data_IF_722238156462
#
_entry.id   IF_722238156462
#
_cell.length_a   1.000
_cell.length_b   1.000
_cell.length_c   1.000
_cell.angle_alpha   90.00
_cell.angle_beta   90.00
_cell.angle_gamma   90.00
#
_symmetry.space_group_name_H-M   'P 1'
#
loop_
_entity.id
_entity.type
_entity.pdbx_description
1 polymer ?
#
# COMPACT_ATOMS: atom_id res chain seq x y z
N UNK A 1 13.82 43.26 -3.70
CA UNK A 1 12.50 43.49 -3.28
C UNK A 1 11.28 41.60 -3.37
N UNK A 2 10.78 41.19 -2.66
CA UNK A 2 10.45 41.33 -1.00
C UNK A 2 10.80 39.97 -1.07
N UNK A 3 11.39 39.66 -0.09
CA UNK A 3 11.31 38.60 1.42
C UNK A 3 10.57 39.44 2.48
N UNK A 4 9.98 38.53 2.74
CA UNK A 4 9.34 38.63 4.39
C UNK A 4 8.64 37.44 4.82
N UNK A 5 9.29 36.65 5.90
CA UNK A 5 9.37 36.14 7.27
C UNK A 5 8.26 35.24 8.08
N UNK A 6 8.06 34.33 8.27
CA UNK A 6 9.20 33.63 9.63
C UNK A 6 7.67 33.77 11.05
N UNK A 7 7.44 32.68 11.45
CA UNK A 7 7.78 32.19 12.49
C UNK A 7 6.94 32.90 13.71
N UNK A 8 6.43 31.80 14.48
CA UNK A 8 6.42 32.36 15.90
C UNK A 8 4.94 33.57 16.79
N UNK A 9 3.84 32.51 17.40
CA UNK A 9 3.99 33.24 18.61
C UNK A 9 3.41 32.29 19.83
N UNK A 10 4.04 31.73 20.85
CA UNK A 10 3.48 30.70 21.88
C UNK A 10 3.58 31.57 22.86
N UNK A 11 2.51 31.49 23.49
CA UNK A 11 2.20 31.80 25.33
C UNK A 11 2.60 32.83 25.73
N UNK A 12 1.62 33.74 26.35
CA UNK A 12 1.41 33.81 27.76
C UNK A 12 0.31 34.86 27.92
N UNK A 13 -0.22 34.35 28.86
CA UNK A 13 -0.55 35.49 30.64
C UNK A 13 -1.64 34.85 31.50
N UNK A 14 -1.59 34.65 32.73
CA UNK A 14 -2.49 34.43 33.56
C UNK A 14 -2.98 35.88 33.89
N UNK A 15 -3.97 35.54 34.12
CA UNK A 15 -4.78 37.16 35.39
C UNK A 15 -5.64 36.54 35.96
N UNK A 16 -5.38 36.28 37.32
CA UNK A 16 -6.36 36.48 38.56
C UNK A 16 -7.22 37.34 38.42
N UNK A 17 -8.86 37.17 38.21
CA UNK A 17 -9.48 37.87 39.03
C UNK A 17 -10.84 37.06 39.71
N UNK A 18 -10.05 37.25 41.20
CA UNK A 18 -11.09 36.83 41.93
C UNK A 18 -12.42 37.60 42.10
N UNK A 19 -13.08 37.39 41.94
CA UNK A 19 -14.50 37.45 42.45
C UNK A 19 -15.28 36.23 42.69
N UNK A 20 -15.70 36.38 43.88
CA UNK A 20 -17.46 35.61 44.21
C UNK A 20 -17.44 34.13 43.38
N UNK A 21 -17.04 32.92 44.29
CA UNK A 21 -17.50 31.75 43.59
C UNK A 21 -19.11 31.92 44.03
N UNK A 22 -20.12 32.30 43.53
CA UNK A 22 -21.57 31.92 42.71
C UNK A 22 -21.10 30.40 42.46
N UNK A 23 -21.44 29.09 43.43
CA UNK A 23 -21.36 27.87 43.36
C UNK A 23 -22.09 27.49 41.67
N UNK A 24 -21.11 27.46 40.46
CA UNK A 24 -21.86 27.42 39.37
C UNK A 24 -22.42 25.42 39.48
N UNK A 25 -23.38 25.42 39.37
CA UNK A 25 -24.08 24.23 39.34
C UNK A 25 -24.04 23.24 38.41
N UNK A 26 -22.68 22.49 38.41
CA UNK A 26 -22.58 21.62 37.57
C UNK A 26 -23.81 21.06 36.78
N UNK A 27 -23.55 20.85 35.94
CA UNK A 27 -24.50 20.02 34.55
C UNK A 27 -24.15 19.33 33.90
N UNK A 28 -24.83 18.25 33.30
CA UNK A 28 -24.36 17.12 32.24
C UNK A 28 -25.20 16.64 31.44
N UNK A 29 -25.51 16.56 30.02
CA UNK A 29 -26.35 15.85 29.46
C UNK A 29 -27.13 14.71 29.51
N UNK A 30 -28.30 14.28 29.05
CA UNK A 30 -28.40 12.99 29.31
C UNK A 30 -29.47 12.89 28.25
N UNK A 31 -29.23 12.14 27.76
CA UNK A 31 -29.73 11.42 26.00
C UNK A 31 -30.17 9.92 25.90
N UNK A 32 -31.17 9.64 25.14
CA UNK A 32 -31.50 8.55 24.75
C UNK A 32 -32.26 8.37 23.47
N UNK A 33 -33.46 7.03 23.54
CA UNK A 33 -34.19 6.54 22.37
C UNK A 33 -35.33 6.15 22.82
N UNK A 34 -36.30 6.55 22.58
CA UNK A 34 -37.64 5.79 23.05
C UNK A 34 -37.98 4.70 21.50
N UNK A 35 -38.41 3.99 22.32
CA UNK A 35 -38.91 2.55 21.12
C UNK A 35 -40.26 1.72 21.59
N UNK A 36 -41.14 1.61 20.34
CA UNK A 36 -42.47 0.92 20.71
C UNK A 36 -42.13 -0.24 20.48
N UNK A 37 -42.62 -1.52 21.13
CA UNK A 37 -41.93 -2.74 21.39
C UNK A 37 -43.31 -3.08 20.79
N UNK A 38 -43.80 -3.78 19.57
CA UNK A 38 -44.62 -3.85 18.71
C UNK A 38 -45.33 -5.66 19.39
N UNK A 39 -46.96 -6.14 19.30
CA UNK A 39 -47.18 -7.48 19.70
C UNK A 39 -46.07 -9.07 18.73
N UNK A 40 -45.97 -8.27 17.37
CA UNK A 40 -44.95 -9.28 16.51
C UNK A 40 -43.61 -8.80 17.53
N UNK A 41 -43.53 -8.51 18.39
CA UNK A 41 -41.68 -8.70 18.71
C UNK A 41 -40.75 -7.65 18.17
N UNK A 42 -41.36 -7.03 17.23
CA UNK A 42 -40.24 -5.85 16.34
C UNK A 42 -40.63 -4.58 17.08
N UNK A 43 -39.53 -3.71 17.30
CA UNK A 43 -39.21 -2.81 17.97
C UNK A 43 -39.05 -1.15 17.21
N UNK A 44 -39.90 -0.29 16.83
CA UNK A 44 -40.27 0.90 16.20
C UNK A 44 -39.76 2.27 16.76
N UNK A 45 -39.02 2.96 16.56
CA UNK A 45 -38.77 4.23 16.82
C UNK A 45 -40.20 5.12 17.07
N UNK A 46 -40.40 5.82 18.65
CA UNK A 46 -41.61 6.66 18.92
C UNK A 46 -41.20 7.53 18.73
N UNK A 47 -42.27 8.64 16.99
CA UNK A 47 -42.03 9.71 17.26
C UNK A 47 -42.83 11.07 17.92
N UNK A 48 -42.17 11.80 18.19
CA UNK A 48 -43.12 13.04 19.48
C UNK A 48 -43.40 11.96 20.92
N UNK A 49 -43.17 11.14 21.39
CA UNK A 49 -43.16 11.04 22.56
C UNK A 49 -42.29 12.14 23.82
N UNK A 50 -43.28 12.45 24.82
CA UNK A 50 -42.80 13.07 26.05
C UNK A 50 -42.29 12.69 26.55
N UNK A 51 -41.21 12.91 27.09
CA UNK A 51 -40.26 12.61 28.08
C UNK A 51 -40.34 13.73 29.15
N UNK A 52 -40.37 13.08 30.70
CA UNK A 52 -40.08 14.37 31.67
C UNK A 52 -39.34 13.67 32.36
N UNK A 53 -38.91 14.70 33.17
CA UNK A 53 -37.45 14.48 34.11
C UNK A 53 -37.89 14.49 35.68
N UNK A 54 -37.64 13.80 36.41
CA UNK A 54 -38.13 13.82 37.90
C UNK A 54 -36.94 13.62 39.35
N UNK A 55 -37.14 14.16 40.00
CA UNK A 55 -35.92 14.31 40.86
C UNK A 55 -36.78 13.52 42.03
N UNK A 56 -35.40 12.28 42.09
CA UNK A 56 -36.24 11.40 42.91
C UNK A 56 -36.14 11.50 44.73
N UNK A 57 -35.01 12.73 44.72
CA UNK A 57 -34.86 12.98 46.23
C UNK A 57 -35.88 14.53 46.88
N UNK A 58 -36.38 15.29 45.78
CA UNK A 58 -37.01 16.25 46.09
C UNK A 58 -38.02 16.96 44.71
N UNK A 59 -39.20 16.92 44.85
CA UNK A 59 -40.09 17.52 44.24
C UNK A 59 -39.40 18.86 43.63
N UNK A 60 -39.16 19.19 42.22
CA UNK A 60 -38.67 20.27 41.59
C UNK A 60 -38.99 20.10 40.19
N UNK A 61 -39.32 21.55 39.75
CA UNK A 61 -39.67 21.41 38.24
C UNK A 61 -38.30 21.66 36.99
N UNK A 62 -37.92 20.54 36.69
CA UNK A 62 -37.07 20.08 35.58
C UNK A 62 -37.79 19.82 34.16
N UNK A 63 -36.87 20.16 33.08
CA UNK A 63 -37.28 19.97 31.70
C UNK A 63 -38.11 19.04 30.89
N UNK A 64 -39.08 19.43 30.37
CA UNK A 64 -39.16 17.81 29.32
C UNK A 64 -38.91 17.69 27.61
N UNK A 65 -38.82 17.49 27.07
CA UNK A 65 -38.90 16.74 25.56
C UNK A 65 -39.53 16.09 24.83
N UNK A 66 -39.57 15.86 23.34
CA UNK A 66 -39.70 15.05 22.43
C UNK A 66 -39.52 14.60 21.96
N UNK A 67 -39.46 13.18 21.41
CA UNK A 67 -38.35 12.61 20.70
C UNK A 67 -38.49 12.97 19.45
N UNK A 68 -37.66 12.43 18.42
CA UNK A 68 -37.35 13.03 17.20
C UNK A 68 -38.20 11.59 16.48
N UNK A 69 -38.26 11.80 15.17
CA UNK A 69 -38.52 11.00 13.95
C UNK A 69 -37.69 9.38 14.48
N UNK A 70 -36.63 9.65 15.24
CA UNK A 70 -35.56 8.67 15.12
C UNK A 70 -35.85 8.33 16.89
N UNK A 71 -36.55 8.47 17.65
CA UNK A 71 -37.27 8.26 18.78
C UNK A 71 -35.86 8.93 19.54
N UNK A 72 -35.33 9.77 19.29
CA UNK A 72 -34.57 10.48 19.93
C UNK A 72 -34.72 11.41 21.00
N UNK A 73 -34.21 11.64 22.16
CA UNK A 73 -34.33 12.74 22.91
C UNK A 73 -32.98 13.18 24.06
N UNK A 74 -32.92 14.85 24.06
CA UNK A 74 -31.88 15.34 24.91
C UNK A 74 -32.41 16.26 25.68
N UNK A 75 -31.85 15.62 26.86
CA UNK A 75 -31.24 16.96 27.83
C UNK A 75 -29.84 17.45 28.25
N UNK A 76 -29.90 18.93 27.47
CA UNK A 76 -28.32 19.53 27.52
C UNK A 76 -28.03 19.42 28.91
N UNK A 77 -28.62 19.81 30.07
CA UNK A 77 -28.17 20.67 31.40
C UNK A 77 -28.72 19.94 32.84
N UNK A 78 -28.68 18.56 32.54
CA UNK A 78 -28.98 18.11 34.09
C UNK A 78 -28.11 18.16 35.14
N UNK A 79 -28.87 18.27 36.71
CA UNK A 79 -27.46 18.39 37.70
C UNK A 79 -26.97 17.43 38.09
N UNK A 80 -25.68 17.88 37.88
CA UNK A 80 -24.88 16.43 38.77
C UNK A 80 -25.23 16.33 40.49
N UNK A 81 -24.88 15.28 40.71
CA UNK A 81 -24.80 14.80 41.83
C UNK A 81 -26.41 14.24 42.24
N UNK A 82 -27.79 14.72 41.15
CA UNK A 82 -29.28 14.33 41.61
C UNK A 82 -28.88 13.19 40.77
N UNK A 83 -30.14 11.92 41.30
CA UNK A 83 -30.35 11.16 40.81
C UNK A 83 -32.25 11.27 40.08
N UNK A 84 -32.72 10.68 39.16
CA UNK A 84 -33.55 11.18 38.11
C UNK A 84 -34.55 10.13 38.08
N UNK A 85 -35.48 10.25 37.27
CA UNK A 85 -36.42 8.78 36.54
C UNK A 85 -36.86 10.29 35.48
N UNK A 86 -36.81 9.08 34.16
CA UNK A 86 -37.40 9.38 33.40
C UNK A 86 -39.26 9.05 33.15
N UNK A 87 -39.91 9.57 33.39
CA UNK A 87 -41.47 9.11 32.49
C UNK A 87 -41.38 9.34 31.21
N UNK A 88 -41.80 8.65 30.41
CA UNK A 88 -41.99 8.71 29.18
C UNK A 88 -43.70 8.37 28.16
N UNK A 89 -44.61 9.08 27.72
CA UNK A 89 -45.68 9.08 27.69
C UNK A 89 -45.68 9.30 25.76
N UNK A 90 -46.59 8.37 25.05
CA UNK A 90 -46.79 8.32 23.72
C UNK A 90 -48.30 8.11 23.56
N UNK A 91 -48.96 9.05 22.75
CA UNK A 91 -50.47 8.13 22.12
C UNK A 91 -50.95 6.57 22.09
N UNK A 92 -49.89 5.91 21.64
CA UNK A 92 -50.20 4.95 21.55
C UNK A 92 -49.61 3.62 22.02
N UNK A 93 -48.65 4.52 22.94
CA UNK A 93 -48.20 3.66 24.06
C UNK A 93 -48.39 3.50 25.55
N UNK A 94 -48.59 2.63 26.38
CA UNK A 94 -48.78 2.14 27.61
C UNK A 94 -47.48 3.28 28.54
N UNK A 95 -48.25 4.32 29.15
CA UNK A 95 -46.33 5.14 30.23
C UNK A 95 -46.11 3.95 30.43
N UNK A 96 -44.27 4.66 30.42
CA UNK A 96 -42.96 4.10 30.86
C UNK A 96 -42.28 4.95 31.68
N UNK A 97 -41.48 4.50 32.22
CA UNK A 97 -40.37 5.22 33.47
C UNK A 97 -38.89 4.51 33.39
N UNK A 98 -37.55 5.33 33.53
CA UNK A 98 -36.84 4.42 33.12
C UNK A 98 -36.00 5.64 35.13
N UNK A 99 -35.66 4.66 35.98
CA UNK A 99 -35.40 5.35 37.08
C UNK A 99 -33.83 5.24 37.28
N UNK A 100 -33.08 5.57 38.00
CA UNK A 100 -31.89 5.71 38.42
C UNK A 100 -30.78 6.58 37.57
N UNK A 101 -31.54 7.79 36.50
CA UNK A 101 -30.91 8.13 35.51
C UNK A 101 -29.57 9.55 36.32
N UNK A 102 -28.72 9.75 36.10
CA UNK A 102 -27.74 10.76 36.64
C UNK A 102 -27.09 11.64 35.68
N UNK A 103 -26.71 12.96 36.00
CA UNK A 103 -26.48 13.71 34.24
C UNK A 103 -24.92 13.56 33.99
N UNK A 104 -24.81 13.28 32.54
CA UNK A 104 -24.10 12.34 31.92
C UNK A 104 -24.64 10.92 31.11
N UNK A 105 -26.03 10.28 31.89
CA UNK A 105 -26.31 9.24 31.38
C UNK A 105 -26.64 9.23 29.55
N UNK A 106 -25.61 8.88 28.88
CA UNK A 106 -26.45 8.99 27.20
C UNK A 106 -26.89 7.47 27.00
N UNK A 107 -27.11 7.07 25.98
CA UNK A 107 -27.47 6.58 24.82
C UNK A 107 -28.77 5.24 25.51
N UNK A 108 -29.56 6.27 26.82
CA UNK A 108 -30.46 5.77 27.49
C UNK A 108 -31.28 5.00 26.49
N UNK A 109 -32.05 3.91 26.33
CA UNK A 109 -32.95 2.88 25.86
C UNK A 109 -34.42 2.70 26.56
N UNK A 110 -35.07 2.96 26.28
CA UNK A 110 -36.75 2.77 26.72
C UNK A 110 -37.81 2.53 25.55
N UNK A 111 -37.70 1.17 26.21
CA UNK A 111 -39.11 0.62 25.34
C UNK A 111 -40.56 0.53 26.00
N UNK A 112 -41.50 1.20 25.45
CA UNK A 112 -42.67 0.77 25.64
C UNK A 112 -43.01 -0.10 24.91
N UNK A 113 -44.42 -0.87 25.63
CA UNK A 113 -45.56 -1.14 24.96
C UNK A 113 -46.81 -0.96 24.09
N UNK A 114 -47.08 -1.32 23.38
CA UNK A 114 -48.90 -0.63 22.81
C UNK A 114 -50.00 -0.67 23.90
N UNK A 115 -50.61 1.01 24.11
CA UNK A 115 -51.23 1.25 24.96
C UNK A 115 -52.25 2.61 25.14
N UNK A 116 -52.81 2.75 25.87
CA UNK A 116 -53.96 4.02 25.68
C UNK A 116 -53.43 5.39 25.55
N UNK A 117 -52.20 5.14 26.01
CA UNK A 117 -51.48 6.79 25.65
C UNK A 117 -51.71 7.50 26.92
N UNK A 118 -52.05 6.47 28.17
CA UNK A 118 -52.30 7.75 29.34
C UNK A 118 -51.01 8.08 30.14
N UNK A 119 -50.79 8.98 30.46
CA UNK A 119 -49.90 9.91 31.08
C UNK A 119 -49.38 9.88 32.62
N UNK A 120 -48.41 9.20 33.04
CA UNK A 120 -48.75 9.47 34.53
C UNK A 120 -48.10 10.79 35.35
N UNK A 121 -49.09 10.73 36.46
CA UNK A 121 -49.31 12.06 36.95
C UNK A 121 -47.54 11.20 37.48
N UNK A 122 -47.08 13.00 38.36
CA UNK A 122 -45.76 12.47 39.12
C UNK A 122 -46.05 11.71 39.99
N UNK A 123 -47.03 11.50 41.45
CA UNK A 123 -47.27 10.38 42.24
C UNK A 123 -47.50 9.51 41.83
N UNK A 124 -48.39 9.14 40.66
CA UNK A 124 -48.05 7.38 39.85
C UNK A 124 -46.92 7.33 39.73
N UNK A 125 -45.84 8.22 39.09
CA UNK A 125 -44.58 7.43 38.99
C UNK A 125 -43.75 7.52 40.11
N UNK A 126 -43.80 8.48 40.64
CA UNK A 126 -42.90 8.35 42.23
C UNK A 126 -43.39 6.75 43.50
N UNK A 127 -45.24 6.40 43.06
CA UNK A 127 -45.89 5.18 43.71
C UNK A 127 -44.56 3.73 42.65
N UNK A 128 -44.60 4.26 41.41
CA UNK A 128 -44.11 2.93 40.28
C UNK A 128 -42.55 2.81 40.62
N UNK A 129 -42.28 3.78 41.18
CA UNK A 129 -40.32 3.50 41.25
C UNK A 129 -40.33 2.92 43.05
N UNK A 130 -41.24 3.42 43.88
CA UNK A 130 -40.83 3.16 45.29
C UNK A 130 -41.62 1.77 45.19
N UNK A 131 -42.74 1.02 44.20
CA UNK A 131 -43.46 -0.38 44.17
C UNK A 131 -42.26 -1.15 43.89
N UNK A 132 -41.20 -0.66 42.54
CA UNK A 132 -40.41 -1.28 42.45
C UNK A 132 -39.12 -1.64 43.08
N UNK A 133 -38.70 -0.80 43.96
CA UNK A 133 -38.32 -0.54 45.49
C UNK A 133 -38.48 -1.93 46.58
N UNK A 134 -39.73 -1.98 46.79
CA UNK A 134 -40.01 -2.63 47.85
C UNK A 134 -40.93 -4.28 47.10
N UNK A 135 -40.95 -4.68 46.00
CA UNK A 135 -41.20 -5.93 44.64
C UNK A 135 -39.57 -5.78 44.38
N UNK A 136 -38.73 -6.50 44.65
CA UNK A 136 -37.26 -6.57 43.51
C UNK A 136 -38.46 -6.73 42.37
N UNK A 137 -39.01 -5.70 41.54
CA UNK A 137 -38.79 -5.98 40.51
C UNK A 137 -37.35 -5.53 39.68
N UNK A 138 -36.58 -6.90 39.59
CA UNK A 138 -35.12 -6.82 38.99
C UNK A 138 -35.18 -5.79 37.62
N UNK A 139 -34.42 -4.44 37.63
CA UNK A 139 -33.92 -4.09 36.71
C UNK A 139 -32.66 -5.21 36.71
N UNK A 140 -32.78 -5.64 35.53
CA UNK A 140 -32.85 -7.53 35.52
C UNK A 140 -31.43 -7.15 35.82
N UNK A 141 -30.86 -8.37 36.90
CA UNK A 141 -29.42 -7.90 36.97
C UNK A 141 -28.81 -8.18 35.68
N UNK A 142 -27.90 -7.72 35.37
CA UNK A 142 -27.65 -8.10 33.51
C UNK A 142 -27.42 -9.27 34.22
N UNK A 143 -28.06 -10.19 33.22
CA UNK A 143 -27.85 -12.09 33.73
C UNK A 143 -26.22 -12.07 32.81
N UNK A 144 -25.46 -12.85 33.46
CA UNK A 144 -24.05 -13.25 33.35
C UNK A 144 -23.76 -13.72 31.90
N UNK A 145 -25.02 -14.01 31.20
CA UNK A 145 -24.67 -13.76 29.69
C UNK A 145 -25.04 -12.20 29.09
N UNK A 146 -25.88 -11.56 29.44
CA UNK A 146 -25.90 -10.32 28.89
C UNK A 146 -24.55 -8.94 29.60
N UNK A 147 -23.55 -9.41 30.52
CA UNK A 147 -22.52 -8.97 31.28
C UNK A 147 -21.79 -9.38 30.33
N UNK A 148 -21.61 -10.51 29.99
CA UNK A 148 -20.83 -11.39 29.29
C UNK A 148 -20.45 -10.55 27.23
N UNK A 149 -21.91 -10.60 27.09
CA UNK A 149 -21.92 -9.42 25.55
C UNK A 149 -21.15 -8.61 25.76
N UNK A 150 -21.98 -7.61 27.29
CA UNK A 150 -21.55 -6.10 27.40
C UNK A 150 -19.65 -5.98 27.46
N UNK A 151 -19.02 -6.75 27.97
CA UNK A 151 -17.75 -6.88 28.53
C UNK A 151 -17.02 -7.65 26.54
N UNK A 152 -17.61 -8.28 26.27
CA UNK A 152 -17.09 -8.53 24.53
C UNK A 152 -17.23 -7.28 24.00
N UNK A 153 -18.14 -6.90 23.69
CA UNK A 153 -18.70 -5.28 23.20
C UNK A 153 -17.45 -4.51 23.55
N UNK A 154 -17.18 -4.41 24.99
CA UNK A 154 -16.07 -3.56 25.07
C UNK A 154 -14.85 -3.92 24.96
N UNK A 155 -14.64 -5.38 25.01
CA UNK A 155 -13.27 -5.70 24.35
C UNK A 155 -13.34 -5.43 22.86
N UNK A 156 -14.07 -5.93 22.12
CA UNK A 156 -14.12 -5.33 20.60
C UNK A 156 -13.70 -3.97 20.46
N UNK A 157 -14.16 -2.97 20.87
CA UNK A 157 -13.97 -1.82 20.61
C UNK A 157 -12.38 -1.70 21.46
N UNK A 158 -12.08 -1.53 22.44
CA UNK A 158 -10.37 -1.70 23.16
C UNK A 158 -9.76 -2.02 21.83
N UNK A 159 -10.05 -3.35 21.41
CA UNK A 159 -8.96 -4.15 20.18
C UNK A 159 -8.90 -3.19 19.28
N UNK A 160 -10.03 -2.52 18.42
CA UNK A 160 -10.44 -1.77 17.47
C UNK A 160 -10.12 -0.30 17.45
N UNK A 161 -9.75 -0.25 18.93
CA UNK A 161 -9.16 1.67 19.10
C UNK A 161 -7.55 1.12 19.14
N UNK A 162 -7.25 -0.16 19.64
CA UNK A 162 -5.62 -0.18 19.96
C UNK A 162 -5.01 -0.79 18.38
N UNK A 163 -5.90 -1.17 17.58
CA UNK A 163 -5.79 -1.55 16.18
C UNK A 163 -5.70 -0.12 15.70
N UNK A 164 -6.82 0.41 15.66
CA UNK A 164 -5.98 2.29 14.74
C UNK A 164 -4.94 2.70 15.49
N UNK A 165 -5.07 2.77 16.15
CA UNK A 165 -3.85 3.80 16.76
C UNK A 165 -2.33 3.06 16.58
N UNK A 166 -2.49 1.77 16.16
CA UNK A 166 -1.54 0.81 15.78
C UNK A 166 -1.31 1.66 14.34
N UNK A 167 -2.27 1.44 13.42
CA UNK A 167 -2.00 1.55 12.23
C UNK A 167 -1.30 3.09 11.88
N UNK A 168 -2.21 4.01 12.86
CA UNK A 168 -1.74 5.37 12.96
C UNK A 168 -0.80 5.57 12.76
N UNK A 169 0.20 4.92 13.28
CA UNK A 169 1.70 5.29 14.54
C UNK A 169 2.33 4.05 12.96
N UNK A 170 1.98 3.16 12.23
CA UNK A 170 2.69 2.56 11.33
C UNK A 170 2.85 3.56 10.08
N UNK A 171 1.65 3.91 9.77
CA UNK A 171 1.54 4.58 8.54
C UNK A 171 2.37 6.18 8.60
N UNK A 172 2.45 6.81 9.97
CA UNK A 172 3.24 7.97 10.13
C UNK A 172 4.52 7.48 9.83
N UNK A 173 5.07 6.71 10.49
CA UNK A 173 6.64 6.12 9.94
C UNK A 173 6.88 5.89 8.67
N UNK A 174 6.06 5.24 8.24
CA UNK A 174 6.00 4.77 6.33
C UNK A 174 6.27 6.28 5.98
N UNK A 175 5.60 6.91 5.98
CA UNK A 175 4.99 8.21 5.39
C UNK A 175 6.08 9.36 6.11
N UNK A 176 7.31 8.99 7.25
CA UNK A 176 7.82 10.31 7.37
C UNK A 176 9.30 9.33 7.00
N UNK A 177 9.32 7.92 6.81
CA UNK A 177 10.56 7.18 6.24
C UNK A 177 10.41 6.99 4.63
N UNK A 178 9.54 7.32 4.05
CA UNK A 178 9.54 7.55 2.80
C UNK A 178 9.81 8.96 1.88
N UNK A 179 9.22 10.07 3.30
CA UNK A 179 9.83 11.06 2.48
C UNK A 179 10.91 11.80 3.11
N UNK A 180 11.95 11.38 3.42
CA UNK A 180 13.52 11.13 4.21
C UNK A 180 14.03 10.64 3.55
N UNK A 181 13.73 9.43 2.71
CA UNK A 181 14.11 8.31 2.21
C UNK A 181 14.59 9.04 0.84
N UNK A 182 13.30 9.63 0.19
CA UNK A 182 13.22 10.30 -1.02
C UNK A 182 14.13 11.95 -0.62
N UNK A 183 14.27 12.82 0.28
CA UNK A 183 15.09 13.34 -0.05
C UNK A 183 16.98 12.92 0.46
N UNK A 184 16.63 11.82 0.69
CA UNK A 184 18.26 11.63 0.60
C UNK A 184 18.46 11.20 -0.35
N UNK A 185 17.77 10.30 -1.08
CA UNK A 185 18.10 9.95 -2.77
C UNK A 185 18.05 10.78 -3.56
N UNK A 186 17.44 12.02 -3.75
CA UNK A 186 16.94 13.25 -4.45
C UNK A 186 19.01 14.24 -4.42
N UNK A 187 19.57 13.99 -3.11
CA UNK A 187 20.15 14.47 -2.33
C UNK A 187 21.82 13.60 -3.06
N UNK A 188 21.54 12.54 -3.85
CA UNK A 188 22.11 11.31 -4.29
C UNK A 188 22.93 10.98 -3.07
N UNK A 189 22.64 11.36 -1.61
CA UNK A 189 23.08 9.92 -0.56
C UNK A 189 22.56 8.80 -0.41
N UNK A 190 22.46 7.71 -1.09
CA UNK A 190 21.94 6.37 -1.57
C UNK A 190 22.28 5.66 -0.50
N UNK A 191 23.34 5.69 0.81
CA UNK A 191 23.33 4.93 1.99
C UNK A 191 22.19 5.54 2.84
N UNK A 192 22.10 6.64 2.83
CA UNK A 192 20.73 7.27 3.88
C UNK A 192 19.26 7.08 3.32
N UNK A 193 19.05 6.85 1.98
CA UNK A 193 18.23 6.86 1.16
C UNK A 193 17.63 5.13 1.73
N UNK A 194 18.67 4.25 1.14
CA UNK A 194 18.36 2.60 1.69
C UNK A 194 18.02 2.54 3.21
N UNK A 195 18.85 2.92 4.32
CA UNK A 195 18.53 3.42 5.53
C UNK A 195 17.05 4.07 5.88
N UNK A 196 16.40 4.80 5.44
CA UNK A 196 15.14 5.46 5.57
C UNK A 196 14.21 4.92 4.69
N UNK A 197 14.25 4.02 3.63
CA UNK A 197 13.33 2.61 3.19
C UNK A 197 13.36 1.77 4.04
N UNK A 198 14.34 1.27 4.25
CA UNK A 198 14.68 0.40 5.37
C UNK A 198 13.34 0.64 7.06
N UNK A 199 13.62 1.60 7.54
CA UNK A 199 12.81 1.95 8.34
C UNK A 199 11.40 1.73 7.86
N UNK A 200 10.91 2.73 6.80
CA UNK A 200 9.31 2.58 5.96
C UNK A 200 9.02 0.92 5.95
N UNK A 201 9.97 -0.02 5.30
CA UNK A 201 8.99 -1.28 5.40
C UNK A 201 9.00 -2.17 6.59
N UNK A 202 9.69 -1.33 7.61
CA UNK A 202 10.01 -2.49 8.92
C UNK A 202 8.91 -2.36 9.87
N UNK A 203 8.12 -0.59 8.81
CA UNK A 203 6.89 -0.23 10.27
C UNK A 203 5.48 -0.97 9.63
N UNK A 204 5.69 -1.54 8.20
CA UNK A 204 4.72 -2.26 7.81
C UNK A 204 4.89 -3.36 7.09
N UNK A 205 5.63 -4.15 6.85
CA UNK A 205 6.19 -4.75 5.79
C UNK A 205 5.57 -5.82 4.72
N UNK A 206 4.57 -6.52 5.34
CA UNK A 206 3.32 -7.29 4.84
C UNK A 206 2.56 -6.55 3.93
N UNK A 207 1.99 -4.92 4.21
CA UNK A 207 0.98 -3.81 3.92
C UNK A 207 1.49 -3.54 1.93
N UNK A 208 0.72 -4.08 0.74
CA UNK A 208 0.95 -4.40 -0.30
C UNK A 208 1.56 -2.74 -0.84
N UNK A 209 0.37 -2.06 -0.38
CA UNK A 209 0.32 -0.52 -0.77
C UNK A 209 1.77 0.23 0.14
N UNK A 210 2.25 0.02 0.77
CA UNK A 210 3.27 0.94 1.12
C UNK A 210 4.51 0.19 1.34
N UNK A 211 4.66 -1.28 1.48
CA UNK A 211 5.68 -1.68 1.39
C UNK A 211 6.64 -2.02 -0.26
N UNK A 212 5.46 -1.96 -1.09
CA UNK A 212 6.18 -1.85 -2.66
C UNK A 212 6.70 -0.58 -2.91
N UNK A 213 6.26 0.23 -2.49
CA UNK A 213 6.86 1.78 -2.88
C UNK A 213 8.19 1.81 -2.41
N UNK A 214 8.04 1.54 -0.92
CA UNK A 214 9.20 1.42 -0.53
C UNK A 214 10.97 0.65 -0.98
N UNK A 215 10.07 -0.40 -1.29
CA UNK A 215 10.98 -1.60 -1.91
C UNK A 215 12.02 -1.19 -3.24
N UNK A 216 10.87 -0.80 -4.06
CA UNK A 216 10.81 -0.42 -5.28
C UNK A 216 11.92 0.87 -5.57
N UNK A 217 11.46 1.76 -4.18
CA UNK A 217 12.57 3.04 -4.18
C UNK A 217 13.71 2.55 -3.61
N UNK A 218 13.60 1.47 -2.82
CA UNK A 218 14.93 1.09 -2.49
C UNK A 218 16.08 0.00 -3.40
N UNK A 219 14.98 -0.70 -4.20
CA UNK A 219 16.33 -0.97 -5.81
C UNK A 219 16.50 -0.01 -6.28
N UNK A 220 15.90 1.59 -6.23
CA UNK A 220 16.65 1.99 -7.48
C UNK A 220 17.54 3.16 -6.39
N UNK A 221 18.15 3.49 -5.33
CA UNK A 221 18.67 3.84 -4.70
C UNK A 221 20.15 2.42 -4.48
N UNK A 222 19.94 1.72 -4.20
CA UNK A 222 20.65 0.07 -4.44
C UNK A 222 21.16 0.35 -5.81
N UNK A 223 20.32 0.17 -7.04
CA UNK A 223 20.79 0.03 -8.71
C UNK A 223 22.08 1.67 -8.60
N UNK A 224 21.76 2.78 -8.13
CA UNK A 224 22.26 3.92 -8.46
C UNK A 224 23.36 3.80 -7.48
N UNK A 225 23.50 3.36 -6.14
CA UNK A 225 24.78 3.65 -5.81
C UNK A 225 25.91 2.20 -6.44
N UNK A 226 25.36 1.33 -6.80
CA UNK A 226 25.73 0.33 -7.65
C UNK A 226 27.01 0.77 -8.87
N UNK A 227 26.37 1.72 -9.51
CA UNK A 227 26.45 2.34 -10.77
C UNK A 227 27.59 2.98 -10.15
N UNK A 228 27.69 3.75 -9.20
CA UNK A 228 28.85 4.86 -8.83
C UNK A 228 29.94 3.94 -8.44
N UNK A 229 29.87 2.85 -7.69
CA UNK A 229 31.07 1.98 -7.58
C UNK A 229 31.35 1.21 -8.68
N UNK A 230 30.81 0.95 -9.64
CA UNK A 230 31.11 0.71 -10.82
C UNK A 230 32.26 1.48 -11.69
N UNK A 231 31.81 2.50 -11.79
CA UNK A 231 32.15 4.00 -12.36
C UNK A 231 33.74 4.19 -11.56
N UNK A 232 33.55 3.95 -10.47
CA UNK A 232 34.80 4.23 -9.33
C UNK A 232 36.00 2.81 -9.81
N UNK A 233 35.08 1.67 -9.82
CA UNK A 233 36.13 0.52 -9.97
C UNK A 233 36.81 0.81 -11.40
N UNK A 234 35.93 0.88 -12.53
CA UNK A 234 36.65 0.72 -13.98
C UNK A 234 37.29 2.44 -14.41
N UNK A 235 37.44 3.41 -13.32
CA UNK A 235 38.30 4.07 -13.37
C UNK A 235 39.55 3.89 -12.41
N UNK A 236 39.70 3.31 -11.51
CA UNK A 236 41.06 2.90 -10.70
C UNK A 236 41.77 2.27 -11.04
N UNK A 237 43.08 2.36 -10.82
CA UNK A 237 44.00 1.72 -11.37
C UNK A 237 44.66 0.18 -9.79
N UNK A 238 44.00 0.38 -9.10
CA UNK A 238 44.78 0.27 -7.79
C UNK A 238 43.98 -1.60 -7.81
N UNK A 239 44.14 -2.70 -7.49
CA UNK A 239 43.46 -3.90 -7.76
C UNK A 239 42.49 -4.36 -6.18
N UNK A 240 43.14 -3.28 -5.34
CA UNK A 240 42.25 -3.42 -4.17
C UNK A 240 41.08 -2.95 -4.21
N UNK A 241 40.91 -1.79 -4.56
CA UNK A 241 40.00 -0.97 -4.52
C UNK A 241 39.18 -0.99 -5.66
N UNK A 242 39.28 -1.85 -6.75
CA UNK A 242 38.54 -2.10 -8.40
C UNK A 242 37.72 -3.25 -7.25
N UNK A 243 38.65 -4.38 -6.30
CA UNK A 243 37.66 -5.79 -6.09
C UNK A 243 37.13 -5.51 -5.02
N UNK A 244 37.09 -4.00 -4.06
CA UNK A 244 36.02 -3.92 -3.22
C UNK A 244 34.49 -3.22 -3.59
N UNK A 245 35.74 -2.46 -4.40
CA UNK A 245 33.74 -1.43 -5.60
C UNK A 245 33.53 -2.47 -6.22
N UNK A 246 33.69 -3.84 -7.02
CA UNK A 246 33.03 -4.40 -7.45
C UNK A 246 32.42 -5.05 -6.68
N UNK A 247 32.71 -5.65 -5.02
CA UNK A 247 32.28 -6.76 -4.35
C UNK A 247 31.09 -5.46 -3.95
N UNK A 248 30.50 -4.34 -3.56
CA UNK A 248 29.76 -3.54 -3.08
C UNK A 248 28.94 -3.61 -4.63
N UNK A 249 29.02 -3.63 -6.21
CA UNK A 249 28.38 -3.26 -7.15
C UNK A 249 27.65 -4.78 -6.82
N UNK A 250 27.76 -5.92 -6.19
CA UNK A 250 27.24 -7.38 -6.40
C UNK A 250 26.13 -7.66 -5.35
N UNK A 251 26.72 -6.73 -3.90
CA UNK A 251 26.03 -6.94 -3.12
C UNK A 251 24.70 -5.90 -3.51
N UNK A 252 24.79 -4.77 -3.98
CA UNK A 252 23.82 -3.58 -4.26
C UNK A 252 22.68 -4.08 -5.59
N UNK A 253 23.25 -5.25 -6.48
CA UNK A 253 22.18 -5.25 -7.38
C UNK A 253 21.94 -6.60 -6.97
N UNK A 254 22.41 -7.82 -6.05
CA UNK A 254 21.66 -8.90 -5.32
C UNK A 254 20.59 -8.39 -4.62
N UNK A 255 21.05 -7.47 -3.92
CA UNK A 255 19.82 -6.88 -3.01
C UNK A 255 18.40 -5.90 -3.54
N UNK A 256 19.30 -5.03 -4.47
CA UNK A 256 17.87 -4.94 -5.64
C UNK A 256 16.97 -5.81 -6.19
N UNK A 257 17.54 -7.28 -6.80
CA UNK A 257 16.70 -8.26 -7.51
C UNK A 257 15.69 -8.63 -6.25
N UNK A 258 16.37 -8.89 -5.14
CA UNK A 258 15.52 -8.81 -4.15
C UNK A 258 14.29 -8.62 -3.72
N UNK A 259 14.46 -6.84 -4.01
CA UNK A 259 13.84 -5.73 -3.07
C UNK A 259 12.51 -5.65 -4.18
N UNK A 260 12.61 -5.81 -5.75
CA UNK A 260 11.77 -5.74 -6.78
C UNK A 260 11.08 -6.71 -6.94
N UNK A 261 11.42 -8.25 -6.32
CA UNK A 261 10.63 -9.30 -6.96
C UNK A 261 9.86 -9.41 -5.20
N UNK A 262 10.68 -8.72 -4.33
CA UNK A 262 9.39 -9.24 -3.10
C UNK A 262 8.28 -8.15 -3.09
N UNK A 263 8.58 -6.51 -3.57
CA UNK A 263 7.34 -5.89 -4.40
C UNK A 263 6.66 -6.37 -5.58
N UNK A 264 6.96 -6.73 -6.15
CA UNK A 264 6.31 -7.99 -7.29
C UNK A 264 5.36 -8.72 -6.64
N UNK A 265 5.56 -9.83 -6.01
CA UNK A 265 5.45 -10.91 -5.01
C UNK A 265 4.01 -10.34 -4.12
N UNK A 266 4.76 -9.09 -3.34
CA UNK A 266 3.55 -8.64 -2.44
C UNK A 266 2.31 -8.12 -3.15
N UNK A 267 2.57 -7.04 -4.56
CA UNK A 267 1.44 -6.91 -5.08
C UNK A 267 0.29 -8.01 -5.67
N UNK A 268 1.63 -9.07 -6.50
CA UNK A 268 0.59 -9.71 -7.13
C UNK A 268 -0.28 -11.08 -5.88
N UNK A 269 0.00 -10.83 -4.75
CA UNK A 269 -0.67 -11.39 -4.17
C UNK A 269 -1.74 -10.39 -2.90
N UNK A 270 -1.97 -9.46 -3.23
CA UNK A 270 -2.18 -8.21 -2.45
C UNK A 270 -4.17 -8.86 -2.54
N UNK A 271 -4.52 -8.82 -1.34
CA UNK A 271 -5.95 -9.11 -1.40
C UNK A 271 -6.61 -7.93 -2.33
N UNK A 272 -7.80 -8.37 -2.75
CA UNK A 272 -9.06 -7.26 -3.64
C UNK A 272 -9.33 -6.11 -2.66
N UNK A 273 -9.80 -6.72 -1.32
CA UNK A 273 -9.78 -5.28 -0.79
C UNK A 273 -9.22 -4.52 -0.23
N UNK A 274 -7.66 -4.49 -0.38
CA UNK A 274 -6.62 -3.62 -0.39
C UNK A 274 -6.11 -2.74 -1.82
N UNK A 275 -6.85 -3.34 -3.00
CA UNK A 275 -6.60 -3.00 -4.47
C UNK A 275 -7.76 -1.63 -4.65
N UNK A 276 -7.91 -0.67 -3.77
CA UNK A 276 -8.91 0.48 -3.99
C UNK A 276 -8.61 1.55 -4.95
N UNK A 277 -7.17 1.41 -5.99
CA UNK A 277 -7.19 1.65 -7.15
C UNK A 277 -6.36 0.81 -8.04
N UNK A 278 -6.82 0.18 -8.98
CA UNK A 278 -6.13 -0.85 -9.76
C UNK A 278 -5.13 -0.56 -10.42
N UNK A 279 -5.46 1.14 -11.04
CA UNK A 279 -4.50 1.65 -12.08
C UNK A 279 -3.26 1.90 -11.68
N UNK A 280 -3.15 1.97 -10.05
CA UNK A 280 -1.77 2.95 -9.45
C UNK A 280 -1.13 1.00 -9.55
N UNK A 281 -2.37 0.47 -8.84
CA UNK A 281 -1.83 -1.14 -8.66
C UNK A 281 -0.99 -1.86 -9.63
N UNK A 282 -1.72 -1.73 -10.96
CA UNK A 282 -1.23 -2.09 -12.05
C UNK A 282 0.05 -1.52 -12.33
N UNK A 283 0.28 -0.32 -12.25
CA UNK A 283 1.53 0.51 -12.45
C UNK A 283 2.87 0.10 -11.44
N UNK A 284 2.16 0.00 -10.39
CA UNK A 284 3.40 -0.79 -9.17
C UNK A 284 3.63 -2.12 -9.81
N UNK A 285 3.27 -3.11 -10.29
CA UNK A 285 3.21 -3.89 -11.04
C UNK A 285 4.72 -4.10 -11.73
N UNK A 286 4.20 -3.04 -13.26
CA UNK A 286 4.60 -2.72 -13.77
C UNK A 286 6.24 -2.06 -13.51
N UNK A 287 5.69 -1.35 -12.51
CA UNK A 287 7.33 -0.79 -12.22
C UNK A 287 8.33 -1.66 -11.30
N UNK A 288 7.60 -2.46 -10.48
CA UNK A 288 8.66 -3.74 -10.05
C UNK A 288 9.41 -4.40 -11.20
N UNK A 289 8.06 -5.17 -11.89
CA UNK A 289 9.03 -5.95 -13.10
C UNK A 289 10.05 -5.41 -13.85
N UNK A 290 9.66 -4.14 -14.49
CA UNK A 290 10.68 -3.28 -15.08
C UNK A 290 11.71 -2.65 -14.01
N UNK A 291 12.05 -2.73 -12.68
CA UNK A 291 13.05 -2.65 -11.95
C UNK A 291 13.92 -3.70 -11.90
N UNK A 292 13.29 -4.94 -11.82
CA UNK A 292 13.66 -6.41 -11.70
C UNK A 292 14.59 -6.98 -12.65
N UNK A 293 13.83 -6.51 -14.21
CA UNK A 293 14.50 -7.07 -15.40
C UNK A 293 15.89 -6.03 -15.79
N UNK A 294 15.75 -4.67 -15.16
CA UNK A 294 16.99 -3.97 -15.40
C UNK A 294 17.79 -4.06 -14.18
N UNK A 295 17.50 -4.57 -13.24
CA UNK A 295 18.24 -5.23 -11.75
C UNK A 295 19.11 -6.66 -12.56
N UNK A 296 18.82 -7.77 -13.06
CA UNK A 296 19.45 -8.66 -13.83
C UNK A 296 20.48 -7.97 -15.13
N UNK A 297 19.56 -7.16 -15.75
CA UNK A 297 20.64 -6.74 -16.98
C UNK A 297 21.51 -5.89 -16.37
N UNK A 298 22.14 -5.37 -15.15
CA UNK A 298 22.60 -4.47 -14.63
C UNK A 298 23.92 -5.50 -14.07
N UNK A 299 23.54 -6.96 -13.30
CA UNK A 299 23.96 -7.60 -13.16
C UNK A 299 25.12 -8.58 -14.17
N UNK A 300 24.55 -8.24 -15.24
CA UNK A 300 25.32 -9.14 -16.40
C UNK A 300 26.36 -7.96 -17.00
N UNK A 301 25.66 -7.03 -17.57
CA UNK A 301 27.00 -6.03 -17.78
C UNK A 301 27.98 -5.46 -17.07
N UNK A 302 27.99 -5.47 -15.85
CA UNK A 302 28.55 -5.25 -14.80
C UNK A 302 29.68 -6.52 -14.54
N UNK A 303 29.29 -7.74 -15.02
CA UNK A 303 29.44 -8.90 -14.64
C UNK A 303 29.88 -9.18 -12.76
N UNK A 304 28.86 -8.86 -12.35
CA UNK A 304 28.60 -8.43 -10.89
C UNK A 304 28.45 -10.10 -10.19
N UNK A 305 27.65 -10.61 -10.92
CA UNK A 305 26.92 -12.38 -10.70
C UNK A 305 26.54 -12.46 -11.98
N UNK A 306 26.89 -13.36 -13.32
CA UNK A 306 26.93 -13.52 -14.04
C UNK A 306 25.71 -15.19 -14.00
N UNK A 307 25.80 -16.05 -12.42
CA UNK A 307 25.06 -16.68 -12.85
C UNK A 307 23.76 -16.23 -12.57
N UNK A 308 23.38 -15.30 -12.09
CA UNK A 308 21.79 -14.64 -12.10
C UNK A 308 20.74 -15.05 -13.36
N UNK A 309 21.65 -14.48 -14.29
CA UNK A 309 21.31 -14.33 -15.14
C UNK A 309 20.77 -15.31 -16.51
N UNK A 310 20.24 -16.91 -15.92
CA UNK A 310 19.77 -17.83 -16.18
C UNK A 310 18.28 -17.76 -15.53
N UNK A 311 17.82 -17.01 -14.13
CA UNK A 311 17.23 -16.83 -13.54
C UNK A 311 16.20 -15.72 -13.82
N UNK A 312 16.44 -14.82 -14.90
CA UNK A 312 15.76 -13.75 -15.24
C UNK A 312 14.40 -14.44 -15.87
N UNK A 313 14.03 -15.33 -16.49
CA UNK A 313 12.90 -15.61 -17.16
C UNK A 313 11.59 -15.01 -16.87
N UNK A 314 11.49 -15.48 -15.60
CA UNK A 314 9.89 -15.12 -15.19
C UNK A 314 9.57 -13.68 -14.86
N UNK A 315 10.69 -13.04 -14.20
CA UNK A 315 10.54 -11.63 -14.68
C UNK A 315 10.50 -10.77 -15.87
N UNK A 316 11.04 -11.63 -16.85
CA UNK A 316 11.07 -11.10 -18.16
C UNK A 316 9.78 -11.45 -18.95
N UNK A 317 9.33 -12.10 -18.82
CA UNK A 317 8.05 -13.22 -19.21
C UNK A 317 6.79 -12.28 -18.48
N UNK A 318 6.97 -12.14 -16.94
CA UNK A 318 6.00 -11.08 -16.34
C UNK A 318 6.16 -9.86 -16.97
N UNK A 319 7.37 -9.11 -16.57
CA UNK A 319 7.16 -7.62 -17.53
C UNK A 319 6.39 -7.73 -19.09
N UNK A 320 6.84 -8.77 -20.04
CA UNK A 320 6.58 -8.96 -21.54
C UNK A 320 4.74 -8.79 -21.15
N UNK A 321 4.07 -9.41 -20.18
CA UNK A 321 2.82 -9.75 -20.20
C UNK A 321 1.84 -8.71 -19.51
N UNK A 322 2.51 -8.05 -18.62
CA UNK A 322 1.62 -6.92 -18.42
C UNK A 322 2.64 -5.47 -19.27
N UNK A 323 3.66 -5.10 -19.99
CA UNK A 323 3.71 -4.11 -21.16
C UNK A 323 2.93 -4.05 -22.14
N UNK A 324 2.17 -3.12 -22.45
CA UNK A 324 1.55 -3.07 -23.88
C UNK A 324 2.08 -2.25 -25.07
N UNK A 325 3.15 -1.30 -24.44
CA UNK A 325 4.31 -0.58 -25.87
C UNK A 325 4.50 -2.16 -26.84
N UNK A 326 4.93 -1.56 -27.97
CA UNK A 326 5.30 -2.97 -28.96
C UNK A 326 7.17 -2.42 -28.94
N UNK A 327 7.23 -1.08 -29.07
CA UNK A 327 8.63 -0.55 -28.59
C UNK A 327 9.58 -1.10 -27.80
N UNK A 328 8.97 -0.97 -26.59
CA UNK A 328 9.36 -1.64 -24.94
C UNK A 328 9.16 -2.78 -24.91
N UNK A 329 8.50 -4.01 -25.45
CA UNK A 329 8.15 -4.98 -25.54
C UNK A 329 9.74 -5.43 -26.56
N UNK A 330 9.98 -4.85 -28.01
CA UNK A 330 10.99 -5.48 -28.91
C UNK A 330 12.06 -4.99 -27.61
N UNK A 331 12.36 -3.52 -27.05
CA UNK A 331 13.56 -2.99 -25.87
C UNK A 331 13.56 -4.45 -25.33
N UNK A 332 12.20 -4.96 -24.52
CA UNK A 332 12.98 -5.72 -23.45
C UNK A 332 13.21 -7.12 -23.70
N UNK A 333 12.59 -7.63 -25.47
CA UNK A 333 13.65 -8.98 -26.09
C UNK A 333 15.02 -8.76 -26.49
N UNK A 334 15.28 -7.47 -26.49
CA UNK A 334 16.91 -7.30 -26.97
C UNK A 334 17.67 -7.85 -25.34
N UNK A 335 16.77 -7.01 -24.25
CA UNK A 335 17.70 -6.93 -22.85
C UNK A 335 17.88 -8.54 -22.70
N UNK A 336 16.80 -9.23 -22.66
CA UNK A 336 16.57 -10.57 -22.57
C UNK A 336 17.29 -11.35 -23.01
N UNK A 337 17.62 -10.93 -24.47
CA UNK A 337 18.42 -11.46 -25.64
C UNK A 337 20.17 -11.51 -24.95
N UNK A 338 19.93 -10.40 -24.37
CA UNK A 338 21.44 -10.16 -23.69
C UNK A 338 22.06 -10.69 -22.50
N UNK A 339 21.33 -10.73 -22.02
CA UNK A 339 21.20 -11.86 -20.53
C UNK A 339 21.28 -13.13 -20.69
N UNK A 340 20.38 -13.83 -21.97
CA UNK A 340 20.62 -14.98 -22.16
C UNK A 340 21.62 -15.72 -22.50
N UNK A 341 22.67 -14.94 -23.30
CA UNK A 341 23.53 -14.79 -24.05
C UNK A 341 24.97 -14.41 -23.57
N UNK A 342 24.94 -14.14 -22.31
CA UNK A 342 25.60 -13.79 -21.09
C UNK A 342 25.59 -15.00 -20.53
N UNK A 343 24.82 -15.64 -20.00
CA UNK A 343 24.14 -16.98 -19.36
C UNK A 343 24.73 -18.27 -19.86
N UNK A 344 25.19 -18.23 -21.46
CA UNK A 344 25.51 -18.97 -22.03
C UNK A 344 23.97 -20.15 -22.69
N UNK A 345 22.75 -19.07 -22.37
CA UNK A 345 21.78 -20.01 -22.72
C UNK A 345 21.41 -19.53 -24.07
N UNK A 346 21.82 -19.83 -25.16
CA UNK A 346 22.65 -19.15 -26.65
C UNK A 346 20.98 -19.72 -27.32
N UNK A 347 20.61 -20.33 -27.12
CA UNK A 347 19.03 -21.11 -27.90
C UNK A 347 17.75 -20.04 -27.47
N UNK A 348 17.82 -19.41 -26.32
CA UNK A 348 16.79 -18.82 -25.69
C UNK A 348 17.21 -17.46 -26.00
N UNK A 349 18.35 -16.90 -26.40
CA UNK A 349 19.01 -15.62 -26.53
C UNK A 349 18.55 -15.77 -27.98
N UNK A 350 18.85 -16.59 -29.10
CA UNK A 350 18.38 -16.53 -30.70
C UNK A 350 16.79 -16.14 -30.42
N UNK A 351 15.95 -16.90 -29.57
CA UNK A 351 14.64 -16.67 -29.90
C UNK A 351 14.29 -15.55 -29.50
N UNK A 352 14.81 -14.53 -28.21
CA UNK A 352 14.75 -13.17 -28.01
C UNK A 352 14.63 -12.36 -29.10
N UNK A 353 15.97 -12.14 -29.94
CA UNK A 353 16.44 -11.51 -30.61
C UNK A 353 15.65 -11.52 -32.15
N UNK A 354 15.00 -12.70 -32.86
CA UNK A 354 14.13 -13.18 -33.29
C UNK A 354 12.45 -12.60 -33.16
N UNK A 355 12.22 -12.89 -32.11
CA UNK A 355 11.15 -11.81 -31.29
C UNK A 355 11.26 -10.26 -31.84
N UNK A 356 12.44 -9.71 -31.74
CA UNK A 356 13.02 -8.84 -31.66
C UNK A 356 12.81 -7.66 -32.61
N UNK A 357 13.68 -8.94 -33.55
CA UNK A 357 13.66 -8.15 -35.10
C UNK A 357 12.31 -8.76 -35.70
N UNK A 358 11.30 -9.51 -35.65
CA UNK A 358 10.09 -9.25 -35.93
C UNK A 358 9.24 -8.08 -35.82
N UNK A 359 9.78 -7.19 -34.92
CA UNK A 359 8.80 -6.11 -34.74
C UNK A 359 9.60 -4.96 -35.41
N UNK A 360 11.38 -5.18 -35.73
CA UNK A 360 11.78 -4.17 -36.39
C UNK A 360 12.84 -4.44 -37.21
N UNK A 361 12.61 -5.13 -38.50
CA UNK A 361 13.12 -6.05 -39.55
C UNK A 361 14.75 -5.62 -39.90
N UNK A 362 15.38 -4.68 -39.24
CA UNK A 362 16.15 -3.74 -39.67
C UNK A 362 17.65 -3.40 -38.34
N UNK A 363 16.95 -3.79 -37.28
CA UNK A 363 16.88 -3.28 -36.09
C UNK A 363 18.79 -4.26 -35.19
N UNK A 364 19.75 -2.71 -35.43
CA UNK A 364 21.28 -3.35 -35.44
C UNK A 364 21.80 -4.35 -34.50
N UNK A 365 20.72 -4.15 -32.92
CA UNK A 365 21.17 -5.04 -31.86
C UNK A 365 20.41 -6.04 -32.04
N UNK A 366 19.13 -6.54 -32.36
CA UNK A 366 18.77 -7.82 -32.80
C UNK A 366 19.52 -8.48 -34.02
N UNK A 367 20.44 -8.01 -34.89
CA UNK A 367 20.88 -8.95 -35.99
C UNK A 367 22.55 -9.05 -35.54
N UNK A 368 22.95 -8.12 -34.54
CA UNK A 368 23.57 -8.55 -33.60
C UNK A 368 24.11 -9.51 -33.07
N UNK A 369 22.67 -9.93 -31.98
CA UNK A 369 22.64 -10.47 -31.45
C UNK A 369 22.27 -12.07 -32.03
N UNK A 370 21.38 -11.85 -32.85
CA UNK A 370 21.24 -13.39 -33.63
C UNK A 370 22.15 -13.47 -34.31
N UNK A 371 23.25 -13.02 -34.76
CA UNK A 371 24.49 -13.25 -35.35
C UNK A 371 25.17 -14.35 -34.91
N UNK A 372 26.06 -13.34 -33.41
CA UNK A 372 26.62 -13.89 -32.61
C UNK A 372 25.72 -15.17 -31.63
N UNK A 373 24.25 -15.01 -31.32
CA UNK A 373 23.97 -16.44 -30.85
C UNK A 373 24.02 -17.88 -32.03
N UNK A 374 23.91 -17.17 -32.89
CA UNK A 374 24.12 -18.56 -34.37
C UNK A 374 25.44 -18.79 -34.72
N UNK A 375 26.16 -18.22 -34.32
CA UNK A 375 27.59 -18.48 -34.15
C UNK A 375 28.18 -19.39 -33.07
N UNK A 376 27.97 -18.62 -32.28
CA UNK A 376 27.89 -19.87 -30.80
C UNK A 376 27.56 -21.00 -30.94
N UNK A 377 25.87 -21.42 -31.09
CA UNK A 377 25.38 -22.39 -31.71
C UNK A 377 26.50 -23.15 -32.69
N UNK A 378 26.94 -22.77 -33.64
CA UNK A 378 27.86 -23.20 -35.03
C UNK A 378 28.98 -24.06 -33.96
N UNK A 379 29.56 -23.28 -33.17
CA UNK A 379 30.95 -23.81 -33.05
C UNK A 379 30.64 -24.77 -31.64
N UNK A 380 29.26 -24.32 -30.95
CA UNK A 380 29.11 -25.73 -29.91
C UNK A 380 28.83 -26.78 -30.23
N UNK A 381 28.18 -27.09 -31.46
CA UNK A 381 27.51 -28.61 -32.19
C UNK A 381 28.24 -28.80 -33.21
N UNK A 382 29.38 -28.05 -33.80
CA UNK A 382 30.16 -28.01 -34.80
C UNK A 382 29.26 -27.94 -36.47
N UNK A 383 28.17 -26.93 -35.89
CA UNK A 383 27.05 -26.51 -37.03
C UNK A 383 27.71 -25.57 -37.80
N UNK A 384 27.96 -26.17 -39.17
CA UNK A 384 28.51 -24.66 -40.16
C UNK A 384 27.35 -23.96 -41.15
N UNK A 385 26.34 -24.91 -41.40
CA UNK A 385 25.22 -24.03 -41.56
C UNK A 385 24.73 -23.11 -40.59
N UNK A 386 25.22 -23.00 -39.32
CA UNK A 386 24.81 -22.39 -38.25
C UNK A 386 26.25 -20.93 -38.35
N UNK A 387 27.02 -21.39 -38.37
CA UNK A 387 28.43 -20.45 -38.86
C UNK A 387 28.44 -19.73 -39.92
N UNK A 388 27.48 -20.45 -41.14
CA UNK A 388 27.55 -19.92 -42.14
C UNK A 388 26.14 -18.42 -41.94
N UNK A 389 25.28 -19.12 -41.21
CA UNK A 389 23.95 -17.99 -40.98
C UNK A 389 24.49 -17.00 -40.38
N UNK A 390 24.63 -16.95 -39.44
CA UNK A 390 24.98 -16.07 -38.15
C UNK A 390 26.37 -15.05 -38.79
N UNK A 391 27.13 -15.73 -39.79
CA UNK A 391 27.90 -14.53 -40.81
C UNK A 391 27.42 -13.67 -41.52
N UNK A 392 26.24 -14.20 -42.17
CA UNK A 392 25.05 -13.39 -42.54
C UNK A 392 24.61 -12.27 -41.87
N UNK A 393 24.17 -12.75 -40.97
CA UNK A 393 23.44 -12.07 -40.02
C UNK A 393 24.15 -10.76 -39.70
N UNK A 394 25.59 -10.95 -38.81
CA UNK A 394 26.86 -10.23 -38.87
C UNK A 394 26.97 -8.86 -39.44
N UNK A 395 27.24 -9.70 -40.94
CA UNK A 395 27.51 -9.01 -42.34
C UNK A 395 26.18 -8.04 -42.37
N UNK A 396 24.94 -8.19 -42.21
CA UNK A 396 23.77 -7.53 -42.46
C UNK A 396 24.14 -6.27 -41.17
N UNK A 397 24.07 -6.88 -39.91
CA UNK A 397 24.37 -5.74 -38.86
C UNK A 397 25.49 -4.43 -39.17
N UNK A 398 27.05 -5.05 -39.84
CA UNK A 398 27.78 -4.00 -40.04
C UNK A 398 27.70 -3.36 -41.33
N UNK A 399 26.98 -3.93 -41.94
CA UNK A 399 26.68 -2.52 -42.95
C UNK A 399 25.67 -1.78 -42.39
N UNK A 400 24.55 -1.53 -41.06
CA UNK A 400 23.75 -0.94 -41.05
C UNK A 400 23.84 -0.12 -40.13
N UNK A 401 25.20 -0.58 -38.91
CA UNK A 401 25.74 0.07 -37.73
C UNK A 401 26.39 1.11 -37.71
N UNK A 402 26.46 2.10 -37.17
CA UNK A 402 27.21 2.84 -37.22
C UNK A 402 28.15 2.67 -36.83
N UNK A 403 29.66 3.52 -36.86
CA UNK A 403 30.53 3.31 -36.24
C UNK A 403 31.05 3.06 -35.04
N UNK A 404 30.67 3.69 -34.07
CA UNK A 404 30.00 4.20 -32.59
C UNK A 404 29.29 2.31 -32.28
N UNK A 405 28.75 1.90 -32.84
CA UNK A 405 28.15 0.68 -31.94
C UNK A 405 29.00 -0.14 -31.43
N UNK A 406 28.65 -0.39 -30.22
CA UNK A 406 29.01 -1.33 -29.32
C UNK A 406 29.78 -2.68 -30.09
N UNK A 407 28.87 -3.18 -30.80
CA UNK A 407 29.46 -4.39 -31.13
C UNK A 407 29.91 -4.89 -32.83
N UNK A 408 30.19 -3.43 -32.96
CA UNK A 408 30.74 -3.69 -34.80
C UNK A 408 32.27 -4.17 -34.80
N UNK A 409 32.68 -3.48 -33.77
CA UNK A 409 34.13 -4.08 -34.49
C UNK A 409 34.47 -5.70 -33.85
N UNK A 410 33.99 -6.56 -33.05
CA UNK A 410 33.66 -7.83 -32.51
C UNK A 410 33.22 -8.19 -33.47
N UNK A 411 31.90 -8.24 -34.12
CA UNK A 411 31.58 -8.31 -35.44
C UNK A 411 32.38 -8.83 -36.47
N UNK A 412 32.97 -7.72 -37.45
CA UNK A 412 33.79 -7.78 -37.77
C UNK A 412 35.43 -8.76 -37.52
N UNK A 413 35.50 -8.56 -36.46
CA UNK A 413 36.52 -9.78 -35.87
C UNK A 413 36.57 -10.96 -36.05
N UNK A 414 34.83 -11.67 -35.88
CA UNK A 414 34.67 -12.43 -35.66
C UNK A 414 34.03 -13.15 -37.31
N UNK A 415 33.61 -12.13 -37.91
CA UNK A 415 33.67 -12.78 -39.45
C UNK A 415 34.91 -12.77 -40.08
N UNK A 416 35.57 -12.15 -39.65
CA UNK A 416 37.10 -12.83 -40.06
C UNK A 416 37.79 -14.25 -39.67
N UNK A 417 37.47 -14.29 -38.25
CA UNK A 417 37.49 -15.57 -37.27
C UNK A 417 36.90 -17.04 -38.17
N UNK A 418 35.59 -16.62 -39.04
CA UNK A 418 34.83 -17.71 -39.60
C UNK A 418 35.38 -17.77 -40.20
N UNK A 419 35.94 -17.06 -41.05
CA UNK A 419 36.39 -17.00 -42.54
C UNK A 419 37.58 -17.80 -42.68
N UNK A 420 38.88 -17.73 -41.54
CA UNK A 420 40.07 -18.35 -41.75
C UNK A 420 40.14 -19.51 -41.04
N UNK A 421 39.46 -19.29 -40.06
CA UNK A 421 39.48 -20.72 -39.27
C UNK A 421 38.56 -22.08 -39.77
N UNK A 422 37.10 -21.54 -39.94
CA UNK A 422 36.02 -22.12 -40.78
C UNK A 422 35.81 -22.25 -42.10
N UNK A 423 36.49 -21.10 -42.96
CA UNK A 423 36.08 -21.45 -44.25
C UNK A 423 34.60 -21.14 -44.77
N UNK A 424 33.97 -20.16 -43.47
CA UNK A 424 32.70 -19.07 -43.69
C UNK A 424 32.74 -17.83 -44.38
N UNK A 425 32.33 -17.15 -45.33
CA UNK A 425 32.38 -16.34 -45.84
C UNK A 425 31.15 -15.94 -45.40
N UNK A 426 31.17 -14.55 -45.22
CA UNK A 426 29.10 -13.89 -45.46
C UNK A 426 29.08 -13.82 -46.75
N UNK A 427 27.57 -14.79 -47.37
CA UNK A 427 26.81 -14.62 -48.59
C UNK A 427 26.27 -12.85 -48.70
N UNK A 428 26.93 -12.46 -50.18
CA UNK A 428 25.82 -11.04 -50.57
C UNK A 428 24.18 -11.42 -50.13
N UNK A 429 23.74 -10.87 -49.33
CA UNK A 429 22.13 -10.83 -49.08
C UNK A 429 21.53 -10.33 -50.14
N UNK A 430 21.09 -10.75 -51.74
CA UNK A 430 20.38 -10.30 -52.68
C UNK A 430 19.31 -9.65 -52.13
N UNK A 431 19.32 -8.64 -52.09
CA UNK A 431 17.71 -7.96 -51.62
C UNK A 431 17.09 -8.30 -53.02
N UNK A 432 15.88 -9.32 -52.29
CA UNK A 432 14.87 -9.38 -53.11
C UNK A 432 14.15 -7.92 -53.26
N UNK A 433 14.23 -7.70 -54.78
CA UNK A 433 12.91 -6.89 -55.17
C UNK A 433 11.53 -7.32 -54.38
N UNK A 434 11.08 -6.07 -53.82
CA UNK A 434 9.85 -6.49 -53.66
C UNK A 434 9.02 -6.61 -55.17
N UNK A 435 8.83 -7.29 -55.43
CA UNK A 435 7.12 -7.52 -56.40
C UNK A 435 6.36 -6.49 -55.65
N UNK A 436 5.93 -5.75 -56.64
CA UNK A 436 5.06 -4.64 -56.63
C UNK A 436 3.62 -5.63 -56.14
#
# INVERSE_FOLDING_TARGET
MFRKNYLTFCLALFLLLAGSLTALSQTAPVSGKVELKKADGTSVPVDGAMVEVYRTDVKSKLPSAKTNKRGEFVFAGLPLGATFVLAVSAPVAAPGYYPNVRAGSEKILISLTEGDGKRWTEEEIRQAVSGAAATGSAAQQPTAESKKAEAERLKLIAENEAQKKKIETENASVTKSLADGNAAFNSKNYDLAITKYDEGIAANPDYAGSASVLLNNKGVALKNRAIDNYNKAIKSTDAAVKTEALGKVKQDLEAALTGYNRSWTLLKNAPAAEITDKANHDKAIYDSLNGLTDAYRLIVVTKANPSKAAESKEAFDAYLAVETDAAKKSKAQLVYGEVMLEAGETEKALAAYQTALGTSPENPDALAGIGFSLVNIGFLNNDKAKLQEGANYLQKFVSLAPDSHKFKTDAVGLIETLKTEQNVAPQKITSSKKKN
#
